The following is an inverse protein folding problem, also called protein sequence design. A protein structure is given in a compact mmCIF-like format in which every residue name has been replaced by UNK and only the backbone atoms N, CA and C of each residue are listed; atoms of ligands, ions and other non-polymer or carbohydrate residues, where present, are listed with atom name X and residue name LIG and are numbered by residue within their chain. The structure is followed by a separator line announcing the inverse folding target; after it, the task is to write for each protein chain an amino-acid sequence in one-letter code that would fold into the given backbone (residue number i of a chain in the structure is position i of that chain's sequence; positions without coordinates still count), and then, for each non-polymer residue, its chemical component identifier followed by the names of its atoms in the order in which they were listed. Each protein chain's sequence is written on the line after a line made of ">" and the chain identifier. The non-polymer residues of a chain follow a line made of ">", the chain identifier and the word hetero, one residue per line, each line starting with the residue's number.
data_IF_631836568784
#
_entry.id   IF_631836568784
#
_cell.length_a   1.000
_cell.length_b   1.000
_cell.length_c   1.000
_cell.angle_alpha   90.00
_cell.angle_beta   90.00
_cell.angle_gamma   90.00
#
_symmetry.space_group_name_H-M   'P 1'
#
loop_
_entity.id
_entity.type
_entity.pdbx_description
1 polymer ?
#
# COMPACT_ATOMS: atom_id res chain seq x y z
N UNK A 1 21.54 -16.89 -20.93
CA UNK A 1 20.58 -18.38 -20.23
C UNK A 1 19.77 -17.34 -19.34
N UNK A 2 18.48 -17.49 -18.73
CA UNK A 2 17.69 -16.39 -17.79
C UNK A 2 17.52 -17.06 -16.48
N UNK A 3 17.93 -16.99 -15.67
CA UNK A 3 17.52 -17.76 -14.38
C UNK A 3 16.38 -18.08 -14.38
N UNK A 4 15.75 -19.47 -13.73
CA UNK A 4 14.53 -19.47 -13.42
C UNK A 4 13.97 -18.49 -12.33
N UNK A 5 12.90 -18.09 -12.90
CA UNK A 5 11.83 -17.48 -11.78
C UNK A 5 11.79 -18.30 -10.96
N UNK A 6 11.78 -17.43 -10.14
CA UNK A 6 12.01 -17.87 -8.45
C UNK A 6 10.48 -18.39 -7.76
N UNK A 7 9.79 -18.90 -7.00
CA UNK A 7 8.11 -19.04 -6.73
C UNK A 7 7.40 -17.95 -7.07
N UNK A 8 6.52 -17.81 -7.06
CA UNK A 8 5.56 -16.22 -6.69
C UNK A 8 5.19 -16.68 -5.42
N UNK A 9 5.50 -15.54 -4.95
CA UNK A 9 5.18 -15.22 -3.64
C UNK A 9 3.86 -13.83 -3.82
N UNK A 10 2.83 -14.17 -2.81
CA UNK A 10 2.17 -12.90 -2.57
C UNK A 10 2.07 -12.20 -1.59
N UNK A 11 2.72 -10.97 -2.19
CA UNK A 11 2.52 -9.62 -0.98
C UNK A 11 1.19 -8.25 -1.42
N UNK A 12 0.93 -8.07 0.64
CA UNK A 12 0.10 -6.75 0.85
C UNK A 12 1.02 -5.84 0.58
N UNK A 13 0.37 -4.58 -0.17
CA UNK A 13 1.45 -3.39 -0.22
C UNK A 13 0.47 -2.56 0.70
N UNK A 14 0.62 -1.55 1.54
CA UNK A 14 -0.04 -0.42 2.18
C UNK A 14 0.56 0.84 0.85
N UNK A 15 -0.92 1.94 0.27
CA UNK A 15 -0.22 2.76 0.01
C UNK A 15 -1.24 4.08 0.65
N UNK A 16 -0.08 5.58 0.92
CA UNK A 16 -0.69 6.38 1.64
C UNK A 16 -0.23 7.73 0.56
N UNK A 17 -0.83 8.42 0.92
CA UNK A 17 -0.92 10.55 0.55
C UNK A 17 -1.60 10.96 1.08
N UNK A 18 -0.69 12.17 2.04
CA UNK A 18 -1.50 13.49 2.17
C UNK A 18 -1.08 14.79 1.90
N UNK A 19 0.05 15.06 0.74
CA UNK A 19 0.74 16.31 0.47
C UNK A 19 0.74 16.31 -1.30
N UNK A 20 0.26 17.25 -1.66
CA UNK A 20 -0.25 17.82 -2.97
C UNK A 20 -1.45 16.93 -3.61
N UNK A 21 -1.12 16.61 -5.06
CA UNK A 21 -1.86 16.05 -5.84
C UNK A 21 -1.95 14.52 -5.30
N UNK A 22 -3.04 13.86 -3.82
CA UNK A 22 -2.48 13.21 -2.88
C UNK A 22 -3.36 11.80 -3.77
N UNK A 23 -4.40 11.80 -4.90
CA UNK A 23 -4.72 11.42 -6.21
C UNK A 23 -3.80 10.54 -6.82
N UNK A 24 -2.95 12.00 -7.74
CA UNK A 24 -2.21 11.20 -8.81
C UNK A 24 -0.83 10.16 -7.82
N UNK A 25 -0.66 10.71 -6.87
CA UNK A 25 0.37 10.07 -5.97
C UNK A 25 0.50 8.59 -5.72
N UNK A 26 -0.96 8.45 -5.42
CA UNK A 26 -1.52 6.86 -4.87
C UNK A 26 -1.32 5.97 -6.21
N UNK A 27 -1.64 6.86 -7.40
CA UNK A 27 -2.31 6.28 -8.44
C UNK A 27 -0.55 5.94 -9.35
N UNK A 28 0.39 7.28 -9.14
CA UNK A 28 1.82 6.58 -9.64
C UNK A 28 2.23 5.24 -8.93
N UNK A 29 1.91 5.66 -7.78
CA UNK A 29 2.68 4.24 -6.47
C UNK A 29 2.17 3.08 -7.18
N UNK A 30 0.59 2.76 -7.88
CA UNK A 30 0.36 1.60 -8.41
C UNK A 30 1.17 1.63 -9.96
N UNK A 31 1.37 2.53 -10.77
CA UNK A 31 1.96 2.62 -11.80
C UNK A 31 3.45 2.07 -11.77
N UNK A 32 3.78 2.54 -10.98
CA UNK A 32 5.64 2.43 -10.70
C UNK A 32 5.61 0.47 -10.43
N UNK A 33 4.84 0.34 -9.45
CA UNK A 33 4.82 -1.37 -8.99
C UNK A 33 4.64 -2.26 -10.44
N UNK A 34 3.47 -2.10 -11.15
CA UNK A 34 3.35 -2.50 -12.39
C UNK A 34 4.14 -2.39 -13.23
N UNK A 35 4.65 -1.23 -13.37
CA UNK A 35 5.76 -1.20 -14.30
C UNK A 35 7.24 -1.88 -13.97
N UNK A 36 7.53 -2.05 -13.23
CA UNK A 36 8.09 -2.94 -12.11
C UNK A 36 8.65 -4.46 -12.68
N UNK A 37 7.11 -4.54 -13.14
CA UNK A 37 6.63 -6.02 -13.62
C UNK A 37 6.48 -6.94 -12.03
N UNK A 38 5.73 -6.06 -11.25
CA UNK A 38 5.04 -6.63 -10.07
C UNK A 38 3.17 -6.89 -10.67
N UNK A 39 3.05 -8.20 -10.39
CA UNK A 39 1.85 -8.52 -10.90
C UNK A 39 0.59 -7.59 -9.98
N UNK A 40 -0.05 -6.89 -10.35
CA UNK A 40 -1.21 -6.63 -8.93
C UNK A 40 -2.46 -7.18 -9.40
N UNK A 41 -2.91 -8.02 -8.33
CA UNK A 41 -3.97 -8.90 -8.78
C UNK A 41 -5.34 -8.12 -8.09
N UNK A 42 -4.93 -7.19 -7.28
CA UNK A 42 -6.16 -6.49 -6.45
C UNK A 42 -5.83 -5.40 -6.02
N UNK A 43 -7.10 -4.16 -5.95
CA UNK A 43 -6.68 -2.98 -5.19
C UNK A 43 -7.61 -2.37 -4.81
N UNK A 44 -7.87 -1.90 -3.31
CA UNK A 44 -8.88 -1.51 -2.46
C UNK A 44 -9.43 -0.19 -3.11
N UNK A 45 -10.24 -0.37 -2.70
CA UNK A 45 -11.07 0.96 -2.37
C UNK A 45 -10.11 2.07 -1.75
N UNK A 46 -10.72 3.94 -2.07
CA UNK A 46 -9.88 4.50 -1.83
C UNK A 46 -10.36 5.50 -0.59
N UNK A 47 -9.81 5.37 0.53
CA UNK A 47 -10.11 5.72 2.00
C UNK A 47 -9.33 7.26 2.41
N UNK A 48 -10.39 8.14 2.70
CA UNK A 48 -9.61 9.15 3.41
C UNK A 48 -9.91 9.47 5.21
N UNK A 49 -8.76 9.19 5.56
CA UNK A 49 -8.88 9.30 7.12
C UNK A 49 -8.15 10.22 7.25
N UNK A 50 -8.05 10.88 9.06
CA UNK A 50 -7.75 12.17 9.73
C UNK A 50 -5.78 11.30 9.82
N UNK A 51 -4.99 12.43 9.71
CA UNK A 51 -3.84 12.07 10.59
C UNK A 51 -3.94 11.12 11.84
N UNK A 52 -2.70 10.14 11.89
CA UNK A 52 -2.68 10.05 13.16
C UNK A 52 -1.26 10.10 13.69
N UNK A 53 -1.31 10.88 15.02
CA UNK A 53 -0.29 11.76 15.07
C UNK A 53 0.53 12.47 14.26
N UNK A 54 1.80 13.08 14.59
CA UNK A 54 2.98 14.45 14.10
C UNK A 54 2.13 15.71 14.00
N UNK A 55 2.69 16.51 13.42
CA UNK A 55 2.53 18.07 13.69
C UNK A 55 1.07 18.19 13.16
N UNK A 56 0.45 19.25 13.93
CA UNK A 56 -0.60 20.16 14.11
C UNK A 56 -0.54 20.44 12.62
N UNK A 57 -2.24 20.58 11.91
CA UNK A 57 -2.50 20.89 10.56
C UNK A 57 -1.60 20.30 9.20
N UNK A 58 -1.30 19.12 9.38
CA UNK A 58 -1.45 17.76 8.34
C UNK A 58 -3.00 17.65 7.32
N UNK A 59 -2.87 17.68 6.67
CA UNK A 59 -4.10 17.31 5.41
C UNK A 59 -4.27 15.74 5.61
N UNK A 60 -5.82 15.41 5.61
CA UNK A 60 -6.14 14.37 5.50
C UNK A 60 -5.24 13.19 4.78
N UNK A 61 -5.14 11.66 5.02
CA UNK A 61 -4.58 10.91 3.81
C UNK A 61 -5.80 10.15 3.16
N UNK A 62 -4.75 9.95 1.94
CA UNK A 62 -5.55 9.10 1.15
C UNK A 62 -4.78 7.89 1.01
N UNK A 63 -5.58 6.69 1.60
CA UNK A 63 -5.28 5.55 2.10
C UNK A 63 -5.96 4.64 1.28
N UNK A 64 -4.99 3.02 0.55
CA UNK A 64 -5.23 2.02 0.16
C UNK A 64 -4.78 0.91 0.00
N UNK A 65 -5.04 -0.38 -0.33
CA UNK A 65 -3.99 -1.58 -0.17
C UNK A 65 -4.19 -1.94 -1.39
N UNK A 66 -3.16 -3.02 -1.67
CA UNK A 66 -2.71 -3.49 -3.29
C UNK A 66 -2.55 -5.10 -2.54
N UNK A 67 -3.07 -6.02 -3.32
CA UNK A 67 -2.27 -7.42 -3.32
C UNK A 67 -1.75 -7.57 -4.85
N UNK A 68 -1.15 -7.86 -4.53
CA UNK A 68 0.54 -8.78 -5.96
C UNK A 68 0.77 -9.90 -5.80
N UNK A 69 1.25 -10.35 -6.74
CA UNK A 69 2.09 -11.47 -6.94
C UNK A 69 3.06 -11.02 -7.26
N UNK A 70 4.38 -11.83 -7.20
CA UNK A 70 5.47 -11.30 -7.65
C UNK A 70 7.18 -12.70 -7.15
N UNK A 71 7.87 -12.74 -8.57
CA UNK A 71 8.84 -13.58 -7.96
C UNK A 71 10.48 -12.90 -7.72
N UNK A 72 9.96 -11.78 -7.16
CA UNK A 72 11.18 -10.83 -6.68
C UNK A 72 11.37 -11.46 -5.04
N UNK A 73 12.96 -11.30 -4.86
CA UNK A 73 12.97 -11.52 -2.98
C UNK A 73 12.27 -10.06 -2.50
N UNK A 74 11.39 -10.41 -1.29
CA UNK A 74 11.13 -9.33 -0.40
C UNK A 74 12.10 -7.98 -0.25
N UNK A 75 12.74 -8.71 -0.12
CA UNK A 75 14.02 -7.20 0.33
C UNK A 75 14.17 -6.15 -1.22
N UNK A 76 14.18 -6.74 -2.24
CA UNK A 76 13.93 -6.52 -3.57
C UNK A 76 12.68 -5.46 -4.10
N UNK A 77 11.75 -6.48 -3.19
CA UNK A 77 10.28 -5.30 -3.31
C UNK A 77 10.22 -4.26 -2.11
N UNK A 78 10.86 -4.62 -1.21
CA UNK A 78 11.05 -3.61 0.00
C UNK A 78 11.69 -2.11 -0.75
N UNK A 79 12.93 -1.99 -1.54
CA UNK A 79 13.50 -1.50 -2.04
C UNK A 79 12.81 -0.46 -3.29
N UNK A 80 12.64 -1.16 -4.04
CA UNK A 80 11.53 -0.51 -5.26
C UNK A 80 10.51 0.07 -4.34
N UNK A 81 9.64 -0.02 -3.62
CA UNK A 81 8.47 0.45 -2.92
C UNK A 81 9.74 2.44 -2.40
N UNK A 82 11.00 1.98 -1.80
CA UNK A 82 11.26 2.96 -0.91
C UNK A 82 11.85 4.02 -2.44
N UNK A 83 12.47 3.51 -3.75
CA UNK A 83 12.80 4.39 -4.82
C UNK A 83 11.31 5.28 -5.46
N UNK A 84 10.41 4.21 -5.25
CA UNK A 84 9.15 5.13 -5.83
C UNK A 84 8.78 6.04 -4.99
N UNK A 85 8.75 5.85 -3.57
CA UNK A 85 8.87 6.95 -2.68
C UNK A 85 9.62 8.42 -2.76
N UNK A 86 10.91 8.06 -3.17
CA UNK A 86 11.95 8.76 -3.71
C UNK A 86 11.81 9.47 -4.90
N UNK A 87 11.22 8.77 -5.75
CA UNK A 87 10.96 9.29 -7.33
C UNK A 87 9.70 10.74 -7.10
N UNK A 88 8.69 10.36 -5.86
CA UNK A 88 7.77 11.39 -5.86
C UNK A 88 8.26 12.73 -4.53
N UNK A 89 9.46 13.22 -4.72
CA UNK A 89 9.84 13.95 -3.72
C UNK A 89 9.39 14.12 -2.27
N UNK A 90 10.00 12.70 -1.52
CA UNK A 90 9.91 12.56 -0.46
C UNK A 90 10.49 13.05 0.28
N UNK A 91 10.07 14.96 0.76
CA UNK A 91 10.80 15.92 1.88
C UNK A 91 10.27 14.78 3.23
N UNK A 92 11.18 14.23 3.45
CA UNK A 92 11.65 13.57 5.02
C UNK A 92 12.16 15.31 5.77
N UNK A 93 11.04 16.01 5.86
CA UNK A 93 11.96 17.37 7.15
C UNK A 93 11.47 16.60 8.45
N UNK A 94 10.53 16.08 8.70
CA UNK A 94 9.77 15.71 9.98
C UNK A 94 9.59 14.43 10.29
N UNK A 95 9.85 14.12 11.70
CA UNK A 95 9.04 12.03 12.15
C UNK A 95 7.79 12.67 11.99
N UNK A 96 6.82 11.55 11.06
CA UNK A 96 5.61 11.53 11.29
C UNK A 96 5.26 13.02 10.46
N UNK A 97 5.54 13.54 9.40
CA UNK A 97 5.18 14.90 8.69
C UNK A 97 4.90 13.85 7.84
N UNK A 98 3.99 15.31 7.19
CA UNK A 98 3.52 15.02 5.65
C UNK A 98 4.24 14.21 4.38
N UNK A 99 3.52 13.05 3.57
CA UNK A 99 3.68 12.47 2.64
C UNK A 99 3.51 12.46 1.62
N UNK A 100 4.62 12.88 0.53
CA UNK A 100 3.92 13.04 -0.59
C UNK A 100 3.33 11.37 -1.33
N UNK A 101 4.25 9.98 -0.76
CA UNK A 101 3.48 8.84 -1.28
C UNK A 101 4.46 8.31 -0.31
N UNK A 102 3.80 7.20 0.48
CA UNK A 102 3.98 6.40 1.54
C UNK A 102 3.48 5.28 1.02
N UNK A 103 4.75 3.73 0.66
CA UNK A 103 4.36 2.75 0.46
C UNK A 103 4.84 1.48 1.28
N UNK A 104 4.27 0.88 2.08
CA UNK A 104 4.69 0.24 3.44
C UNK A 104 4.18 -1.78 2.92
N UNK A 105 5.90 -2.40 2.62
CA UNK A 105 5.41 -4.02 2.33
C UNK A 105 4.57 -4.80 3.79
N UNK A 106 3.45 -4.73 3.47
CA UNK A 106 2.40 -5.52 5.08
C UNK A 106 3.01 -7.05 4.81
N UNK A 107 2.95 -7.71 3.89
CA UNK A 107 3.16 -9.02 4.35
C UNK A 107 3.93 -9.56 2.92
N UNK A 108 4.48 -10.22 3.04
CA UNK A 108 5.20 -11.21 2.17
C UNK A 108 5.57 -12.62 1.85
N UNK A 109 4.09 -13.73 1.13
CA UNK A 109 3.79 -14.91 1.09
C UNK A 109 4.08 -15.19 3.03
N UNK A 110 4.59 -15.89 3.44
CA UNK A 110 4.70 -16.84 4.50
C UNK A 110 5.86 -16.04 5.82
N UNK A 111 6.62 -15.40 4.97
CA UNK A 111 7.77 -14.73 5.46
C UNK A 111 7.32 -13.98 6.91
N UNK A 112 8.44 -14.35 7.74
CA UNK A 112 8.58 -13.51 9.37
C UNK A 112 10.08 -13.50 9.45
N UNK A 113 10.44 -12.23 9.04
CA UNK A 113 11.35 -11.30 9.76
C UNK A 113 11.36 -10.09 10.86
N UNK A 114 12.35 -10.00 11.35
CA UNK A 114 12.68 -9.37 11.98
C UNK A 114 13.61 -8.59 12.43
N UNK A 115 14.47 -8.90 11.01
CA UNK A 115 15.71 -7.83 10.64
C UNK A 115 15.13 -6.50 10.19
N UNK A 116 16.03 -5.37 10.84
CA UNK A 116 15.94 -4.12 10.91
C UNK A 116 15.79 -3.57 9.31
N UNK A 117 16.73 -4.24 8.44
CA UNK A 117 16.43 -3.93 6.69
C UNK A 117 14.95 -3.86 6.30
N UNK A 118 14.82 -5.58 6.55
CA UNK A 118 13.43 -6.08 6.47
C UNK A 118 12.31 -6.91 7.36
N UNK A 119 11.53 -5.93 8.02
CA UNK A 119 10.71 -6.47 8.96
C UNK A 119 9.47 -6.44 8.03
N UNK A 120 8.95 -8.27 7.92
CA UNK A 120 7.61 -8.56 7.93
C UNK A 120 7.11 -9.51 8.47
N UNK A 121 5.59 -9.81 8.58
CA UNK A 121 5.24 -8.82 8.28
C UNK A 121 4.94 -7.27 9.33
N UNK A 122 4.38 -6.06 8.55
CA UNK A 122 4.38 -4.88 9.34
C UNK A 122 4.25 -5.22 10.34
N UNK A 123 5.09 -4.97 11.51
CA UNK A 123 4.76 -4.77 12.87
C UNK A 123 3.38 -4.33 13.85
N UNK A 124 3.21 -3.17 13.22
CA UNK A 124 1.72 -2.49 13.48
C UNK A 124 0.35 -2.40 12.62
N UNK A 125 1.02 -3.32 11.38
CA UNK A 125 -0.59 -2.99 10.60
C UNK A 125 -1.70 -3.28 11.44
N UNK A 126 -1.55 -4.58 12.22
CA UNK A 126 -2.90 -5.44 12.66
C UNK A 126 -3.41 -4.39 14.06
N UNK A 127 -3.02 -2.99 14.28
CA UNK A 127 -3.23 -2.11 15.21
C UNK A 127 -4.14 -1.25 14.73
N UNK A 128 -3.57 -1.16 12.87
CA UNK A 128 -4.53 0.33 12.34
C UNK A 128 -5.20 -0.13 11.44
N UNK A 129 -6.40 0.69 11.81
CA UNK A 129 -7.68 0.32 10.89
C UNK A 129 -7.21 0.82 9.73
N UNK A 130 -6.65 2.22 9.84
CA UNK A 130 -6.37 2.51 8.00
C UNK A 130 -5.69 1.88 6.87
N UNK A 131 -4.93 0.82 7.85
CA UNK A 131 -4.92 0.11 7.28
C UNK A 131 -5.36 -1.24 6.76
N UNK A 132 -5.96 -1.86 8.24
CA UNK A 132 -6.72 -2.91 8.50
C UNK A 132 -7.77 -3.26 7.19
N UNK A 133 -8.77 -2.02 7.29
CA UNK A 133 -10.12 -1.87 6.22
C UNK A 133 -9.47 -2.05 4.68
N UNK A 134 -9.06 -1.07 4.31
CA UNK A 134 -8.02 -1.54 2.88
C UNK A 134 -7.64 -2.60 2.37
N UNK A 135 -7.03 -3.38 2.91
CA UNK A 135 -7.06 -4.70 3.37
C UNK A 135 -7.93 -6.61 3.22
N UNK A 136 -9.25 -5.87 3.87
CA UNK A 136 -9.75 -7.05 4.31
C UNK A 136 -10.93 -6.16 2.96
N UNK A 137 -10.65 -5.20 2.74
CA UNK A 137 -11.64 -5.17 1.09
C UNK A 137 -11.47 -6.30 -0.12
N UNK A 138 -9.80 -6.63 0.11
CA UNK A 138 -9.17 -7.31 -1.01
C UNK A 138 -8.87 -8.69 -0.46
N UNK A 139 -8.88 -8.89 0.59
CA UNK A 139 -7.81 -10.19 1.34
C UNK A 139 -8.40 -10.22 2.71
N UNK A 140 -9.55 -9.94 2.62
CA UNK A 140 -10.09 -10.43 3.96
C UNK A 140 -10.01 -12.30 4.98
N UNK A 141 -9.59 -13.15 4.01
CA UNK A 141 -9.32 -14.80 4.68
C UNK A 141 -7.36 -14.82 4.63
N UNK A 142 -6.89 -13.64 4.07
CA UNK A 142 -5.60 -14.08 3.92
C UNK A 142 -4.85 -14.05 5.69
N UNK A 143 -4.26 -15.05 5.68
CA UNK A 143 -3.59 -15.54 7.37
C UNK A 143 -2.33 -14.86 7.26
N UNK A 144 -2.19 -13.84 8.23
CA UNK A 144 -1.52 -12.91 9.00
C UNK A 144 -0.54 -14.11 9.23
N UNK A 145 1.21 -14.07 8.99
CA UNK A 145 2.43 -15.30 9.23
C UNK A 145 2.67 -14.78 10.49
N UNK A 146 2.34 -14.00 11.11
CA UNK A 146 2.89 -14.14 12.64
C UNK A 146 1.66 -14.53 13.55
N UNK A 147 0.94 -13.94 13.40
CA UNK A 147 -0.37 -14.18 14.18
C UNK A 147 -1.01 -15.05 13.75
N UNK A 148 -1.46 -16.08 12.69
CA UNK A 148 -2.09 -17.35 12.67
C UNK A 148 -3.52 -16.66 12.59
N UNK A 149 -3.61 -15.56 12.17
CA UNK A 149 -5.19 -15.31 12.52
C UNK A 149 -5.70 -14.55 10.70
N UNK A 150 -6.78 -14.28 10.35
CA UNK A 150 -7.37 -14.12 9.18
C UNK A 150 -7.30 -12.27 9.62
N UNK A 151 -7.32 -12.06 8.22
CA UNK A 151 -7.32 -10.25 8.31
C UNK A 151 -8.62 -9.52 8.83
N UNK A 152 -9.98 -10.10 8.90
CA UNK A 152 -10.63 -10.11 9.02
C UNK A 152 -11.04 -10.24 10.85
N UNK A 153 -10.50 -11.25 11.27
CA UNK A 153 -10.67 -11.78 12.62
C UNK A 153 -9.54 -10.61 13.51
N UNK A 154 -8.47 -10.38 12.75
CA UNK A 154 -7.97 -9.15 13.42
C UNK A 154 -8.46 -7.95 13.30
N UNK A 155 -8.66 -7.32 12.05
CA UNK A 155 -9.50 -6.07 12.05
C UNK A 155 -11.12 -5.90 13.14
N UNK A 156 -11.67 -7.33 13.33
CA UNK A 156 -12.52 -7.14 14.14
C UNK A 156 -12.51 -7.17 15.71
N UNK A 157 -11.25 -7.28 15.56
CA UNK A 157 -10.48 -6.61 17.45
C UNK A 157 -10.61 -5.00 17.63
N UNK A 158 -10.21 -4.62 16.28
CA UNK A 158 -9.92 -2.76 16.17
C UNK A 158 -11.48 -2.40 16.25
N UNK A 159 -11.52 -1.29 17.54
CA UNK A 159 -12.19 -0.17 17.92
C UNK A 159 -12.47 0.67 16.75
N UNK A 160 -13.84 0.52 16.81
CA UNK A 160 -14.44 1.25 15.44
C UNK A 160 -14.50 2.83 16.36
N UNK A 161 -14.20 4.11 15.65
CA UNK A 161 -14.46 5.45 15.76
C UNK A 161 -14.80 5.90 14.77
N UNK A 162 -16.42 6.81 15.43
CA UNK A 162 -16.93 7.76 14.15
C UNK A 162 -16.09 8.60 13.50
N UNK A 163 -15.96 8.68 11.74
CA UNK A 163 -15.49 9.09 10.92
C UNK A 163 -13.67 8.81 10.92
N UNK A 164 -13.35 7.86 11.75
CA UNK A 164 -12.40 7.45 11.75
C UNK A 164 -11.54 7.16 10.17
N UNK A 165 -12.51 6.25 9.13
CA UNK A 165 -12.00 5.96 7.83
C UNK A 165 -13.59 6.70 6.77
N UNK A 166 -13.36 7.03 5.78
CA UNK A 166 -14.58 8.00 5.05
C UNK A 166 -14.17 6.92 3.76
N UNK A 167 -14.56 6.04 3.00
CA UNK A 167 -14.78 5.06 1.93
C UNK A 167 -15.38 6.22 0.88
N UNK A 168 -14.41 6.58 -0.53
CA UNK A 168 -14.48 7.42 -1.31
C UNK A 168 -14.96 7.29 -2.51
N UNK A 169 -14.28 5.71 -3.37
CA UNK A 169 -14.88 5.53 -4.35
C UNK A 169 -13.68 3.75 -4.40
N UNK A 170 -14.31 3.33 -5.81
CA UNK A 170 -14.04 1.62 -5.83
C UNK A 170 -12.94 1.84 -7.30
N UNK A 171 -13.43 3.14 -8.22
CA UNK A 171 -13.00 2.83 -9.04
C UNK A 171 -12.33 3.62 -9.54
N UNK A 172 -11.10 4.76 -8.33
CA UNK A 172 -9.91 5.24 -8.68
C UNK A 172 -8.66 5.22 -9.87
N UNK A 173 -8.80 4.11 -9.78
CA UNK A 173 -7.40 3.78 -11.18
C UNK A 173 -7.84 3.72 -12.45
N UNK A 174 -9.38 3.59 -12.97
CA UNK A 174 -9.70 3.30 -13.91
C UNK A 174 -9.48 5.04 -15.23
N UNK A 175 -9.05 5.85 -14.68
CA UNK A 175 -9.23 7.43 -15.34
C UNK A 175 -7.82 7.21 -16.36
N UNK A 176 -7.13 6.45 -16.31
CA UNK A 176 -5.77 6.47 -17.04
C UNK A 176 -5.58 5.87 -18.50
N UNK A 177 -6.43 5.03 -19.04
CA UNK A 177 -6.94 4.72 -20.01
C UNK A 177 -7.43 4.84 -21.58
N UNK A 178 -7.75 6.12 -21.46
CA UNK A 178 -8.78 6.81 -22.16
C UNK A 178 -8.27 7.87 -22.28
N UNK A 179 -6.88 7.94 -23.35
CA UNK A 179 -6.28 9.34 -23.53
C UNK A 179 -5.24 9.46 -24.84
N UNK A 180 -5.71 8.50 -25.99
CA UNK A 180 -4.73 8.37 -26.73
C UNK A 180 -5.52 7.79 -27.89
N UNK A 181 -6.68 8.54 -28.57
CA UNK A 181 -7.52 8.26 -29.98
C UNK A 181 -6.81 9.31 -30.63
N UNK A 182 -5.62 8.87 -31.33
CA UNK A 182 -5.04 9.37 -32.50
C UNK A 182 -5.93 10.39 -33.41
N UNK A 183 -6.51 11.06 -33.71
CA UNK A 183 -7.01 11.32 -34.75
C UNK A 183 -5.96 12.41 -35.60
N UNK A 184 -6.15 11.77 -36.59
CA UNK A 184 -5.23 12.30 -37.53
C UNK A 184 -5.73 12.33 -39.28
N UNK A 185 -6.29 13.68 -39.76
CA UNK A 185 -6.92 13.61 -41.23
C UNK A 185 -6.10 12.98 -42.26
#
# INVERSE_FOLDING_TARGET
>A
MSEPAGPVSRCLIALGSNLGDRLDNVRAGVAGIEAAGIDVVAVSPLYETAPVGGPENQGPYLNAALLADTTRAAADVLALLHRLEASRERQRVVHWGPRTLDLDLLVYGELVSEAAALEVPHPRMHERRFVMVPVCDIAPDLVHPRLGRTMRDLLADLPVEPGDLTRLTDTWLTDTRHGATHDHP
#
